data_IF_943507056924
#
_entry.id   IF_943507056924
#
_cell.length_a   1.000
_cell.length_b   1.000
_cell.length_c   1.000
_cell.angle_alpha   90.00
_cell.angle_beta   90.00
_cell.angle_gamma   90.00
#
_symmetry.space_group_name_H-M   'P 1'
#
loop_
_entity.id
_entity.type
_entity.pdbx_description
1 polymer ?
#
# COMPACT_ATOMS: atom_id res chain seq x y z
N UNK A 1 19.54 -5.86 6.14
CA UNK A 1 18.63 -7.13 6.03
C UNK A 1 18.77 -8.33 4.82
N UNK A 2 19.13 -8.25 3.45
CA UNK A 2 19.25 -8.98 2.50
C UNK A 2 20.87 -9.59 3.12
N UNK A 3 20.77 -10.83 2.41
CA UNK A 3 22.23 -11.92 2.32
C UNK A 3 22.42 -12.61 1.35
N UNK A 4 21.21 -12.71 0.06
CA UNK A 4 21.05 -13.02 -1.21
C UNK A 4 20.75 -12.05 -2.43
N UNK A 5 21.46 -12.08 -3.35
CA UNK A 5 20.82 -11.67 -4.64
C UNK A 5 20.19 -12.73 -5.49
N UNK A 6 18.85 -12.70 -6.33
CA UNK A 6 18.24 -13.31 -7.64
C UNK A 6 18.11 -12.07 -8.33
N UNK A 7 18.66 -12.52 -10.00
CA UNK A 7 18.49 -11.64 -10.99
C UNK A 7 17.20 -12.39 -11.76
N UNK A 8 16.59 -11.23 -12.61
CA UNK A 8 15.64 -11.41 -13.33
C UNK A 8 15.71 -10.22 -14.31
N UNK A 9 14.97 -9.93 -15.65
CA UNK A 9 15.19 -9.63 -16.97
C UNK A 9 14.93 -7.49 -16.16
N UNK A 10 13.93 -7.67 -15.36
CA UNK A 10 13.63 -6.20 -15.27
C UNK A 10 12.90 -6.19 -14.10
N UNK A 11 12.23 -4.57 -13.96
CA UNK A 11 11.70 -4.65 -13.12
C UNK A 11 10.19 -5.46 -12.34
N UNK A 12 9.25 -5.95 -13.41
CA UNK A 12 7.91 -6.33 -13.51
C UNK A 12 8.39 -8.02 -13.00
N UNK A 13 9.39 -8.74 -13.68
CA UNK A 13 9.78 -10.19 -13.44
C UNK A 13 10.58 -9.55 -12.24
N UNK A 14 11.23 -8.99 -11.38
CA UNK A 14 11.74 -9.00 -10.20
C UNK A 14 10.50 -8.75 -9.25
N UNK A 15 9.23 -7.98 -9.45
CA UNK A 15 8.25 -8.40 -8.67
C UNK A 15 7.45 -9.85 -8.45
N UNK A 16 7.54 -9.96 -9.28
CA UNK A 16 7.03 -11.43 -9.54
C UNK A 16 7.57 -12.23 -8.93
N UNK A 17 8.66 -12.38 -8.72
CA UNK A 17 9.90 -13.58 -7.66
C UNK A 17 9.83 -12.31 -6.37
N UNK A 18 9.80 -11.58 -6.01
CA UNK A 18 9.44 -10.72 -4.80
C UNK A 18 8.62 -11.98 -3.97
N UNK A 19 7.35 -11.13 -5.10
CA UNK A 19 5.98 -12.07 -4.74
C UNK A 19 5.96 -13.55 -4.34
N UNK A 20 6.80 -14.50 -4.83
CA UNK A 20 6.87 -15.77 -4.64
C UNK A 20 7.50 -15.84 -3.42
N UNK A 21 8.72 -15.34 -3.20
CA UNK A 21 9.08 -15.21 -2.30
C UNK A 21 8.49 -15.09 -1.01
N UNK A 22 7.53 -14.16 -1.02
CA UNK A 22 6.92 -13.21 0.34
C UNK A 22 5.51 -14.46 0.70
N UNK A 23 5.08 -14.55 -0.35
CA UNK A 23 4.25 -15.52 0.23
C UNK A 23 4.39 -16.69 0.35
N UNK A 24 5.82 -17.94 0.08
CA UNK A 24 6.38 -18.59 0.52
C UNK A 24 6.50 -18.40 1.95
N UNK A 25 7.50 -17.27 2.09
CA UNK A 25 7.81 -16.57 3.63
C UNK A 25 6.73 -17.36 4.52
N UNK A 26 5.50 -16.50 4.47
CA UNK A 26 3.88 -16.12 4.85
C UNK A 26 3.37 -17.17 5.43
N UNK A 27 3.22 -18.17 4.07
CA UNK A 27 2.84 -19.60 3.88
C UNK A 27 4.06 -20.24 5.34
N UNK A 28 5.05 -20.01 5.47
CA UNK A 28 6.13 -21.06 6.19
C UNK A 28 5.67 -20.46 8.10
N UNK A 29 5.83 -19.40 7.70
CA UNK A 29 5.53 -18.85 9.58
C UNK A 29 3.87 -18.84 10.04
N UNK A 30 3.08 -19.06 8.99
CA UNK A 30 1.58 -18.66 9.32
C UNK A 30 1.15 -20.42 8.71
N UNK A 31 1.12 -21.57 9.53
CA UNK A 31 1.17 -22.65 9.08
C UNK A 31 -0.99 -23.01 9.22
N UNK A 32 -0.95 -21.88 10.26
CA UNK A 32 -2.32 -22.33 10.33
C UNK A 32 -3.48 -21.36 9.23
N UNK A 33 -2.90 -20.78 8.46
CA UNK A 33 -3.30 -19.73 6.76
C UNK A 33 -3.69 -20.73 5.66
N UNK A 34 -2.61 -22.08 5.57
CA UNK A 34 -2.52 -23.08 4.13
C UNK A 34 -3.63 -22.93 3.90
N UNK A 35 -3.63 -22.80 2.17
CA UNK A 35 -4.62 -23.14 1.67
C UNK A 35 -5.99 -21.98 1.57
N UNK A 36 -5.27 -20.54 2.39
CA UNK A 36 -6.43 -19.34 2.03
C UNK A 36 -6.00 -18.76 0.90
N UNK A 37 -7.08 -18.01 0.56
CA UNK A 37 -6.14 -17.18 -0.55
C UNK A 37 -5.21 -16.19 0.25
N UNK A 38 -4.23 -15.67 -0.08
CA UNK A 38 -3.59 -14.62 -0.01
C UNK A 38 -3.49 -13.44 -1.19
N UNK A 39 -2.85 -12.37 -0.51
CA UNK A 39 -3.01 -11.28 -1.50
C UNK A 39 -1.59 -10.47 -1.19
N UNK A 40 -1.68 -8.91 -1.80
CA UNK A 40 -0.86 -8.14 -1.31
C UNK A 40 -1.81 -7.19 -0.54
N UNK A 41 -1.06 -6.55 0.61
CA UNK A 41 -1.74 -5.30 0.81
C UNK A 41 -0.33 -4.36 -0.13
N UNK A 42 -1.06 -3.17 -0.32
CA UNK A 42 -0.15 -1.94 -0.64
C UNK A 42 -1.35 -0.90 -0.64
N UNK A 43 -0.81 -0.13 -1.55
CA UNK A 43 -1.14 1.30 -1.81
C UNK A 43 -2.08 1.38 -2.75
N UNK A 44 -3.35 2.14 -3.22
CA UNK A 44 -3.81 3.09 -3.96
C UNK A 44 -2.93 3.95 -5.07
N UNK A 45 -2.92 4.14 -6.13
CA UNK A 45 -2.00 4.34 -7.32
C UNK A 45 -0.72 4.14 -7.56
N UNK A 46 -0.51 2.68 -6.63
CA UNK A 46 0.52 2.21 -6.90
C UNK A 46 1.13 1.12 -8.23
N UNK A 47 2.09 1.59 -8.45
CA UNK A 47 2.61 0.55 -9.50
C UNK A 47 4.05 -0.31 -9.73
N UNK A 48 3.98 -1.31 -9.94
CA UNK A 48 5.07 -2.56 -9.80
C UNK A 48 5.51 -3.32 -11.19
N UNK A 49 4.71 -2.69 -12.35
CA UNK A 49 5.10 -3.17 -13.26
C UNK A 49 3.88 -3.50 -14.13
N UNK A 50 4.34 -4.34 -15.75
CA UNK A 50 2.76 -4.75 -16.66
C UNK A 50 2.74 -6.03 -16.82
N UNK A 51 3.53 -6.84 -15.89
CA UNK A 51 3.51 -8.09 -16.09
C UNK A 51 2.22 -8.62 -15.27
N UNK A 52 1.32 -10.05 -15.87
CA UNK A 52 0.31 -9.93 -15.08
C UNK A 52 0.14 -10.04 -13.55
N UNK A 53 1.72 -11.12 -12.93
CA UNK A 53 1.41 -11.09 -11.58
C UNK A 53 1.66 -9.78 -10.90
N UNK A 54 2.73 -8.98 -11.00
CA UNK A 54 2.61 -7.61 -10.60
C UNK A 54 1.42 -6.48 -10.98
N UNK A 55 0.94 -6.43 -12.43
CA UNK A 55 -0.03 -6.21 -12.18
C UNK A 55 -1.31 -6.31 -11.10
N UNK A 56 -1.53 -7.82 -11.15
CA UNK A 56 -2.64 -8.21 -9.95
C UNK A 56 -2.31 -7.60 -8.64
N UNK A 57 -0.92 -7.46 -8.16
CA UNK A 57 -0.41 -6.58 -6.70
C UNK A 57 -0.81 -5.05 -7.04
N UNK A 58 -1.61 -4.44 -8.28
CA UNK A 58 -1.94 -3.33 -8.11
C UNK A 58 -3.35 -2.39 -7.65
N UNK A 59 -3.76 -1.87 -7.37
CA UNK A 59 -5.56 -1.51 -6.84
C UNK A 59 -6.01 -1.30 -8.78
N UNK A 60 -7.21 -1.70 -8.60
CA UNK A 60 -7.78 -1.57 -10.03
C UNK A 60 -8.39 0.02 -10.49
N UNK A 61 -7.78 0.36 -12.25
CA UNK A 61 -7.80 1.64 -12.32
C UNK A 61 -8.43 1.60 -13.92
N UNK A 62 -8.88 2.30 -14.63
CA UNK A 62 -8.82 2.03 -15.81
C UNK A 62 -7.88 1.65 -17.10
N UNK A 63 -6.15 1.42 -16.13
CA UNK A 63 -4.86 1.00 -17.23
C UNK A 63 -5.36 -0.57 -17.09
N UNK A 64 -6.35 -1.69 -15.93
CA UNK A 64 -5.55 -2.83 -16.01
C UNK A 64 -6.88 -3.31 -16.06
N UNK A 65 -7.89 -2.48 -16.43
CA UNK A 65 -9.42 -3.11 -16.30
C UNK A 65 -9.24 -4.15 -17.81
N UNK A 66 -10.39 -5.31 -17.73
CA UNK A 66 -10.56 -5.81 -18.84
C UNK A 66 -10.61 -5.33 -20.30
N UNK A 67 -10.56 -4.27 -20.31
CA UNK A 67 -9.97 -3.80 -21.76
C UNK A 67 -8.55 -3.43 -22.16
N UNK A 68 -7.84 -3.83 -21.15
CA UNK A 68 -6.28 -3.91 -21.35
C UNK A 68 -5.86 -4.72 -21.08
N UNK A 69 -6.37 -5.76 -19.78
CA UNK A 69 -5.88 -7.02 -19.40
C UNK A 69 -7.49 -7.98 -19.40
N UNK A 70 -7.25 -8.58 -20.02
CA UNK A 70 -8.76 -9.52 -19.91
C UNK A 70 -8.63 -10.67 -18.89
N UNK A 71 -7.35 -10.60 -18.09
CA UNK A 71 -6.86 -11.55 -16.86
C UNK A 71 -6.80 -11.09 -15.74
N UNK A 72 -6.55 -9.70 -15.95
CA UNK A 72 -6.21 -9.04 -14.10
C UNK A 72 -7.23 -9.43 -13.54
N UNK A 73 -6.98 -9.77 -12.03
CA UNK A 73 -7.54 -10.05 -11.20
C UNK A 73 -7.02 -8.66 -9.94
N UNK A 74 -7.63 -8.00 -9.36
CA UNK A 74 -6.92 -7.76 -8.02
C UNK A 74 -6.82 -8.73 -6.77
N UNK A 75 -5.87 -8.81 -6.77
CA UNK A 75 -5.25 -10.23 -5.38
C UNK A 75 -4.71 -9.04 -4.27
N UNK A 76 -5.18 -8.24 -4.03
CA UNK A 76 -4.35 -7.16 -2.47
C UNK A 76 -5.95 -6.17 -1.99
N UNK A 77 -5.52 -5.99 -1.28
CA UNK A 77 -5.94 -5.02 -0.30
C UNK A 77 -4.89 -3.59 -0.81
N UNK A 78 -5.78 -2.62 -0.76
CA UNK A 78 -5.26 -1.10 -1.33
C UNK A 78 -5.89 0.04 -0.75
N UNK A 79 -4.69 0.44 0.24
CA UNK A 79 -5.17 1.35 1.26
C UNK A 79 -5.37 2.97 0.08
N UNK A 80 -5.78 3.92 0.99
CA UNK A 80 -5.70 5.39 0.32
C UNK A 80 -4.12 5.74 1.43
N UNK A 81 -3.63 6.46 0.70
CA UNK A 81 -2.23 6.97 1.88
C UNK A 81 -2.64 8.02 1.80
N UNK A 82 -2.34 9.24 3.13
CA UNK A 82 -1.90 10.19 3.36
C UNK A 82 -0.51 10.70 2.36
N UNK A 83 -0.79 11.81 1.74
CA UNK A 83 0.27 12.29 0.90
C UNK A 83 0.89 14.03 1.29
N UNK A 84 1.92 14.19 0.94
CA UNK A 84 2.76 15.39 1.16
C UNK A 84 2.62 16.59 -0.51
N UNK A 85 2.64 17.58 -0.27
CA UNK A 85 2.93 18.08 -1.47
C UNK A 85 2.83 19.65 -0.74
N UNK A 86 3.86 20.34 -1.60
CA UNK A 86 4.56 22.18 -1.57
C UNK A 86 3.09 22.61 -2.01
N UNK A 87 2.19 23.18 -1.52
CA UNK A 87 1.28 24.46 -1.33
C UNK A 87 1.45 25.94 -0.76
N UNK A 88 1.82 26.60 -1.81
CA UNK A 88 1.91 28.13 -1.40
C UNK A 88 3.33 28.22 -0.65
N UNK A 89 4.47 27.71 -0.98
CA UNK A 89 5.47 27.85 0.20
C UNK A 89 5.59 27.07 1.59
N UNK A 90 4.45 26.01 1.48
CA UNK A 90 4.60 25.17 2.66
C UNK A 90 4.11 23.47 2.07
N UNK A 91 4.90 22.90 3.30
CA UNK A 91 4.47 21.51 2.78
C UNK A 91 3.30 20.72 3.59
N UNK A 92 2.33 20.55 2.89
CA UNK A 92 0.89 20.12 3.26
C UNK A 92 0.61 18.57 3.35
N UNK A 93 0.64 17.74 4.22
CA UNK A 93 -0.15 16.62 4.67
C UNK A 93 -1.72 16.41 4.37
N UNK A 94 -1.79 15.72 3.60
CA UNK A 94 -3.37 15.47 3.28
C UNK A 94 -3.66 14.01 3.49
N UNK A 95 -4.97 13.65 3.67
CA UNK A 95 -5.18 12.68 3.71
C UNK A 95 -6.84 12.35 2.77
N UNK A 96 -6.14 12.01 1.61
CA UNK A 96 -7.25 12.30 0.44
C UNK A 96 -7.74 13.74 -0.52
N UNK A 97 -8.74 14.28 -0.83
CA UNK A 97 -8.65 15.15 -1.99
C UNK A 97 -8.68 16.14 -0.82
N UNK A 98 -9.20 16.08 0.17
CA UNK A 98 -9.96 17.87 0.96
C UNK A 98 -9.46 17.71 2.42
N UNK A 99 -8.56 16.42 3.58
CA UNK A 99 -8.63 16.48 4.57
C UNK A 99 -6.79 16.94 4.46
N UNK A 100 -6.77 18.41 4.99
CA UNK A 100 -5.37 18.75 5.64
C UNK A 100 -5.31 17.67 6.86
N UNK A 101 -4.01 17.33 7.43
CA UNK A 101 -3.81 16.33 8.36
C UNK A 101 -2.90 17.87 9.34
N UNK A 102 -2.14 18.22 8.45
CA UNK A 102 -1.03 19.05 8.99
C UNK A 102 0.10 20.28 8.08
N UNK A 103 1.03 21.10 8.58
CA UNK A 103 1.39 21.69 7.07
C UNK A 103 3.28 21.58 7.99
N UNK A 104 3.77 22.12 7.30
CA UNK A 104 5.44 22.01 8.04
C UNK A 104 5.79 22.85 7.52
N UNK A 105 7.26 23.84 7.56
CA UNK A 105 7.87 24.83 6.81
C UNK A 105 8.87 24.11 5.73
N UNK A 106 9.40 23.02 6.21
CA UNK A 106 10.05 22.42 5.10
C UNK A 106 10.07 20.99 5.70
N UNK A 107 10.46 20.31 4.06
CA UNK A 107 10.13 18.29 3.80
C UNK A 107 10.70 18.17 5.00
N UNK A 108 12.04 18.56 5.15
CA UNK A 108 12.76 17.38 6.66
C UNK A 108 11.87 17.43 7.75
N UNK A 109 11.01 18.78 8.39
CA UNK A 109 10.47 18.86 9.13
C UNK A 109 9.24 17.65 9.23
N UNK A 110 8.49 17.53 7.94
CA UNK A 110 8.12 16.49 7.37
C UNK A 110 8.76 15.39 8.04
N UNK A 111 9.51 14.95 7.64
CA UNK A 111 10.21 13.98 8.01
C UNK A 111 11.00 13.48 9.15
N UNK A 112 10.84 14.45 10.11
CA UNK A 112 11.78 14.46 11.14
C UNK A 112 11.08 14.57 12.38
N UNK A 113 9.38 14.62 12.31
CA UNK A 113 8.77 14.53 13.08
C UNK A 113 8.46 13.58 14.29
N UNK A 114 9.31 12.48 14.03
CA UNK A 114 9.40 11.79 15.40
C UNK A 114 10.31 11.97 16.22
N UNK A 115 10.00 12.67 17.25
CA UNK A 115 10.30 12.61 18.64
C UNK A 115 10.50 13.46 19.83
N UNK A 116 8.63 14.38 19.80
CA UNK A 116 8.31 14.96 20.33
C UNK A 116 6.94 14.35 21.24
N UNK A 117 6.75 14.98 22.71
CA UNK A 117 5.67 14.71 23.17
C UNK A 117 4.11 14.69 23.32
N UNK A 118 3.79 15.20 22.12
CA UNK A 118 2.46 15.49 21.59
C UNK A 118 2.33 13.94 20.99
N UNK A 119 0.76 13.76 20.59
CA UNK A 119 0.43 12.29 19.80
C UNK A 119 1.39 12.42 18.42
N UNK A 120 2.09 11.67 18.30
CA UNK A 120 2.03 12.07 17.11
C UNK A 120 1.13 11.44 15.74
N UNK A 121 1.45 11.69 13.97
CA UNK A 121 0.84 10.93 13.39
C UNK A 121 0.03 10.01 13.26
N UNK A 122 0.86 9.06 13.92
CA UNK A 122 0.73 7.58 14.38
C UNK A 122 -0.32 7.17 14.99
N UNK A 123 -1.02 7.92 15.57
CA UNK A 123 -2.29 7.70 16.19
C UNK A 123 -3.69 7.93 15.26
N UNK A 124 -3.25 9.12 14.13
CA UNK A 124 -4.45 9.46 12.85
C UNK A 124 -4.04 8.10 12.19
N UNK A 125 -3.40 6.78 11.83
CA UNK A 125 -3.33 5.66 11.63
C UNK A 125 -3.50 4.91 11.70
N UNK A 126 -3.04 4.68 13.38
CA UNK A 126 -3.46 3.30 14.13
C UNK A 126 -4.39 2.89 13.70
N UNK A 127 -5.82 3.19 13.79
CA UNK A 127 -6.79 2.53 13.31
C UNK A 127 -6.88 1.72 11.78
N UNK A 128 -6.62 2.47 10.34
CA UNK A 128 -6.58 2.16 9.39
C UNK A 128 -5.38 0.96 9.15
N UNK A 129 -4.68 1.42 9.87
CA UNK A 129 -3.06 0.20 9.96
C UNK A 129 -3.83 -1.27 10.07
N UNK A 130 -3.99 -1.15 11.68
CA UNK A 130 -5.02 -2.22 12.28
C UNK A 130 -5.82 -2.74 11.54
N UNK A 131 -6.54 -2.67 10.79
CA UNK A 131 -7.80 -2.59 10.08
C UNK A 131 -7.05 -3.31 9.03
N UNK A 132 -5.91 -2.63 8.39
CA UNK A 132 -5.82 -3.26 6.98
C UNK A 132 -5.12 -4.65 6.90
N UNK A 133 -4.98 -5.26 8.26
CA UNK A 133 -3.94 -6.52 8.62
C UNK A 133 -4.88 -7.40 8.96
N UNK A 134 -5.76 -6.88 9.65
CA UNK A 134 -7.36 -8.27 9.99
C UNK A 134 -7.75 -8.92 9.20
N UNK A 135 -7.61 -10.48 9.27
CA UNK A 135 -8.08 -10.97 8.37
C UNK A 135 -9.92 -11.30 8.43
N UNK A 136 -10.96 -10.39 8.39
CA UNK A 136 -12.17 -10.29 8.17
C UNK A 136 -12.62 -10.50 7.05
N UNK A 137 -13.72 -10.66 6.98
CA UNK A 137 -14.90 -10.86 5.55
C UNK A 137 -14.68 -9.50 5.34
N UNK A 138 -14.24 -9.06 4.26
CA UNK A 138 -15.25 -7.82 3.86
C UNK A 138 -15.43 -6.81 4.63
N UNK A 139 -14.85 -5.94 5.45
CA UNK A 139 -15.24 -5.66 6.81
C UNK A 139 -15.58 -3.99 6.47
N UNK A 140 -16.55 -3.64 6.31
CA UNK A 140 -17.09 -2.20 5.66
C UNK A 140 -16.13 -1.16 6.48
N UNK A 141 -14.88 -1.16 5.81
CA UNK A 141 -14.27 -0.07 6.28
C UNK A 141 -14.27 1.16 5.79
N UNK A 142 -15.70 1.71 7.00
CA UNK A 142 -15.97 3.44 6.13
C UNK A 142 -17.04 3.52 5.30
N UNK A 143 -18.27 3.39 6.22
CA UNK A 143 -19.13 3.86 5.00
C UNK A 143 -18.91 5.40 4.69
N UNK A 144 -17.81 5.51 3.97
CA UNK A 144 -18.18 6.56 2.99
C UNK A 144 -18.78 6.20 1.36
N UNK A 145 -19.42 6.99 1.22
CA UNK A 145 -20.01 6.50 -0.04
C UNK A 145 -19.29 5.82 -0.73
N UNK A 146 -19.25 4.67 -1.42
CA UNK A 146 -18.28 3.66 -2.77
C UNK A 146 -18.22 4.95 -3.44
N UNK A 147 -16.72 5.36 -3.57
CA UNK A 147 -16.65 5.87 -4.91
C UNK A 147 -16.37 5.14 -6.10
N UNK A 148 -17.33 5.85 -7.12
CA UNK A 148 -17.12 5.06 -8.72
C UNK A 148 -15.58 4.47 -8.60
N UNK A 149 -15.12 3.14 -8.29
CA UNK A 149 -13.95 2.81 -8.06
C UNK A 149 -13.41 2.04 -7.19
N UNK A 150 -14.54 1.52 -6.26
CA UNK A 150 -14.28 0.37 -5.16
C UNK A 150 -14.22 -0.96 -5.18
N UNK A 151 -13.14 -1.53 -5.64
CA UNK A 151 -13.61 -3.10 -6.09
C UNK A 151 -13.06 -3.49 -4.68
N UNK A 152 -14.15 -4.61 -4.33
CA UNK A 152 -13.70 -5.53 -3.40
C UNK A 152 -12.71 -6.17 -3.29
N UNK A 153 -11.74 -6.27 -2.24
CA UNK A 153 -10.67 -7.28 -2.12
C UNK A 153 -11.44 -8.82 -1.81
N UNK A 154 -11.19 -9.84 -2.29
CA UNK A 154 -11.67 -11.16 -2.75
C UNK A 154 -12.21 -11.60 -0.89
N UNK A 155 -13.13 -12.05 -0.80
CA UNK A 155 -13.91 -12.54 0.62
C UNK A 155 -12.77 -13.05 1.00
N UNK A 156 -12.15 -12.96 2.14
CA UNK A 156 -11.68 -14.48 2.78
C UNK A 156 -9.59 -13.80 3.08
N UNK A 157 -9.26 -13.20 1.55
CA UNK A 157 -8.06 -12.66 1.31
C UNK A 157 -7.47 -12.14 2.55
N UNK A 158 -6.15 -12.88 2.97
CA UNK A 158 -5.10 -12.93 3.69
C UNK A 158 -3.50 -12.21 3.33
N UNK A 159 -3.54 -10.56 3.78
CA UNK A 159 -2.35 -10.18 3.43
C UNK A 159 -0.95 -10.68 3.45
N UNK A 160 -0.27 -11.17 2.65
CA UNK A 160 0.84 -12.50 2.83
C UNK A 160 1.75 -11.48 2.29
N UNK A 161 1.71 -10.50 1.91
CA UNK A 161 3.20 -9.71 1.58
C UNK A 161 2.66 -7.96 1.50
N UNK A 162 3.64 -7.26 2.22
CA UNK A 162 3.67 -5.96 2.20
C UNK A 162 4.43 -5.49 0.69
N UNK A 163 4.03 -4.38 -0.11
CA UNK A 163 4.29 -4.36 -1.31
C UNK A 163 4.08 -3.12 -1.69
N UNK A 164 5.20 -1.83 -1.53
CA UNK A 164 5.05 -0.44 -0.68
C UNK A 164 6.20 0.13 -2.19
N UNK A 165 5.72 1.41 -3.10
CA UNK A 165 6.62 2.41 -3.33
C UNK A 165 7.45 3.31 -2.36
N UNK A 166 8.70 3.35 -1.68
CA UNK A 166 8.92 3.56 -0.62
C UNK A 166 8.85 5.40 -0.92
N UNK A 167 8.48 5.98 -0.37
CA UNK A 167 8.12 7.14 -0.17
C UNK A 167 7.50 8.21 -1.55
N UNK A 168 8.00 7.76 -2.72
CA UNK A 168 6.96 8.46 -3.75
C UNK A 168 6.60 7.23 -4.75
N UNK A 169 5.48 7.18 -4.76
CA UNK A 169 4.64 6.63 -6.05
C UNK A 169 4.60 7.55 -7.22
N UNK A 170 5.62 7.02 -8.36
CA UNK A 170 6.54 7.43 -9.74
C UNK A 170 5.09 7.63 -10.81
N UNK A 171 4.78 6.14 -11.30
CA UNK A 171 3.47 6.35 -12.24
C UNK A 171 2.52 6.66 -11.61
N UNK A 172 2.16 6.53 -10.32
CA UNK A 172 0.38 6.92 -9.74
C UNK A 172 0.60 8.36 -9.19
N UNK A 173 1.67 9.46 -10.28
CA UNK A 173 1.93 10.87 -10.40
C UNK A 173 2.61 11.57 -9.77
N UNK A 174 3.78 11.17 -9.30
CA UNK A 174 4.91 11.38 -8.33
C UNK A 174 4.31 12.09 -7.05
N UNK A 175 3.41 10.81 -6.61
CA UNK A 175 3.05 11.38 -4.86
C UNK A 175 3.95 10.95 -4.14
N UNK A 176 4.07 11.80 -3.33
CA UNK A 176 5.58 11.46 -1.90
C UNK A 176 4.32 11.01 -0.76
N UNK A 177 4.23 9.73 -0.37
CA UNK A 177 3.57 9.11 0.44
C UNK A 177 4.54 9.78 2.25
N UNK A 178 3.13 9.90 3.05
CA UNK A 178 3.66 10.33 4.48
C UNK A 178 4.65 8.92 4.91
N UNK A 179 5.95 9.38 4.72
CA UNK A 179 6.95 7.95 5.53
C UNK A 179 6.42 7.50 6.68
N UNK A 180 5.99 8.22 7.66
CA UNK A 180 5.08 7.77 9.03
C UNK A 180 4.23 6.72 8.70
N UNK A 181 3.27 6.96 7.88
CA UNK A 181 2.30 5.98 7.13
C UNK A 181 2.91 4.75 7.15
N UNK A 182 3.80 4.78 5.83
CA UNK A 182 4.31 3.48 5.42
C UNK A 182 5.35 2.87 6.41
N UNK A 183 5.96 3.42 7.09
CA UNK A 183 6.70 2.73 8.38
C UNK A 183 6.16 2.19 9.30
N UNK A 184 4.92 2.53 9.47
CA UNK A 184 3.66 2.17 10.63
C UNK A 184 2.96 1.02 9.98
N UNK A 185 2.97 0.51 8.63
CA UNK A 185 2.76 -0.46 7.67
C UNK A 185 3.69 -1.51 7.82
N UNK A 186 5.05 -1.41 8.18
CA UNK A 186 6.32 -1.93 7.95
C UNK A 186 6.26 -2.37 9.49
N UNK A 187 6.33 -2.00 10.34
CA UNK A 187 5.76 -1.87 12.03
C UNK A 187 4.94 -3.36 12.01
N UNK A 188 4.01 -3.10 11.63
CA UNK A 188 2.86 -4.14 11.90
C UNK A 188 2.61 -5.76 10.77
N UNK A 189 3.81 -5.18 10.03
CA UNK A 189 3.96 -6.66 8.53
C UNK A 189 4.71 -7.59 9.30
#
# INVERSE_FOLDING_TARGET
WAARVFYSDDGSTAVEVALKMAFRAHAAWNPGLKGRPVGVLGLREGYHGDTLGAMDAVAPSPYNGPGQTPWYRPRGRFLEAPTLGLERGRWVLRWGQDRVLREFETLRDAFEERRGAAPGRELEYAATVAEAFKGGRGGEVGRRRASRGDFPSPPGLVPGALLLEPVLQGAGGMRLVDPAFQRMLVDEA
#
